data_IF_665279601675
#
_entry.id   IF_665279601675
#
_cell.length_a   1.000
_cell.length_b   1.000
_cell.length_c   1.000
_cell.angle_alpha   90.00
_cell.angle_beta   90.00
_cell.angle_gamma   90.00
#
_symmetry.space_group_name_H-M   'P 1'
#
loop_
_entity.id
_entity.type
_entity.pdbx_description
1 polymer ?
#
# COMPACT_ATOMS: atom_id res chain seq x y z
N UNK A 1 -14.08 7.66 27.15
CA UNK A 1 -13.93 7.96 28.88
C UNK A 1 -15.53 6.67 29.41
N UNK A 2 -16.53 7.47 29.60
CA UNK A 2 -18.06 6.88 30.36
C UNK A 2 -18.18 5.39 29.62
N UNK A 3 -18.02 5.35 28.50
CA UNK A 3 -18.86 4.03 27.16
C UNK A 3 -17.52 3.38 27.72
N UNK A 4 -16.68 3.16 27.53
CA UNK A 4 -15.20 2.44 27.62
C UNK A 4 -15.36 1.56 29.30
N UNK A 5 -15.72 2.46 30.30
CA UNK A 5 -15.78 2.43 31.42
C UNK A 5 -17.28 1.37 31.42
N UNK A 6 -17.78 1.87 31.19
CA UNK A 6 -19.55 0.71 31.24
C UNK A 6 -19.58 -0.52 30.55
N UNK A 7 -18.93 -0.33 29.10
CA UNK A 7 -18.07 -2.14 28.68
C UNK A 7 -17.60 -2.89 29.50
N UNK A 8 -16.70 -2.28 29.91
CA UNK A 8 -15.71 -2.85 31.10
C UNK A 8 -15.97 -3.29 32.30
N UNK A 9 -17.09 -2.66 32.98
CA UNK A 9 -18.13 -3.12 33.97
C UNK A 9 -19.12 -4.33 33.68
N UNK A 10 -19.31 -4.13 32.40
CA UNK A 10 -20.63 -4.90 31.87
C UNK A 10 -19.70 -6.57 31.78
N UNK A 11 -18.18 -6.06 31.33
CA UNK A 11 -17.50 -7.60 30.72
C UNK A 11 -17.05 -8.18 31.80
N UNK A 12 -16.65 -7.38 33.12
CA UNK A 12 -16.47 -7.80 34.73
C UNK A 12 -17.43 -8.55 35.26
N UNK A 13 -18.80 -8.67 34.60
CA UNK A 13 -19.78 -9.10 35.60
C UNK A 13 -20.16 -10.40 34.86
N UNK A 14 -20.13 -9.98 33.61
CA UNK A 14 -19.94 -11.66 32.48
C UNK A 14 -18.96 -12.82 33.00
N UNK A 15 -17.79 -12.30 33.06
CA UNK A 15 -17.12 -13.18 32.83
C UNK A 15 -17.14 -13.63 35.05
N UNK A 16 -17.39 -12.62 36.02
CA UNK A 16 -18.16 -13.78 37.00
C UNK A 16 -19.34 -14.42 37.27
N UNK A 17 -19.46 -14.22 36.09
CA UNK A 17 -20.93 -15.02 36.29
C UNK A 17 -20.73 -16.31 35.33
N UNK A 18 -20.03 -16.32 34.50
CA UNK A 18 -19.64 -18.04 33.47
C UNK A 18 -18.62 -18.42 34.64
N UNK A 19 -17.78 -18.03 35.48
CA UNK A 19 -17.12 -18.66 36.44
C UNK A 19 -17.63 -18.92 37.47
N UNK A 20 -18.99 -18.27 37.87
CA UNK A 20 -20.18 -19.13 39.17
C UNK A 20 -20.89 -20.38 38.35
N UNK A 21 -21.15 -19.69 37.08
CA UNK A 21 -22.06 -20.95 36.16
C UNK A 21 -21.37 -22.49 35.89
N UNK A 22 -20.20 -22.24 35.40
CA UNK A 22 -18.91 -23.45 35.77
C UNK A 22 -18.93 -24.27 36.46
N UNK A 23 -18.55 -23.25 38.06
CA UNK A 23 -18.22 -24.19 38.92
C UNK A 23 -19.47 -24.29 40.09
N UNK A 24 -20.71 -24.14 39.64
CA UNK A 24 -21.72 -24.24 40.64
C UNK A 24 -22.87 -24.79 40.12
N UNK A 25 -23.37 -24.23 38.29
CA UNK A 25 -24.65 -24.35 37.99
C UNK A 25 -25.27 -25.75 37.15
N UNK A 26 -26.08 -25.66 36.54
CA UNK A 26 -26.89 -27.72 36.40
C UNK A 26 -26.39 -27.58 34.62
N UNK A 27 -25.99 -28.98 34.33
CA UNK A 27 -25.27 -29.19 33.28
C UNK A 27 -25.82 -28.84 32.02
N UNK A 28 -26.84 -28.23 31.67
CA UNK A 28 -27.47 -27.58 30.84
C UNK A 28 -26.80 -25.96 30.29
N UNK A 29 -26.49 -25.39 31.58
CA UNK A 29 -26.28 -24.26 32.32
C UNK A 29 -24.88 -24.03 31.98
N UNK A 30 -23.85 -24.79 32.05
CA UNK A 30 -22.10 -25.08 31.73
C UNK A 30 -22.31 -25.24 30.06
N UNK A 31 -23.56 -26.31 29.60
CA UNK A 31 -23.40 -26.34 28.21
C UNK A 31 -23.27 -24.87 27.04
N UNK A 32 -24.45 -23.75 27.83
CA UNK A 32 -24.25 -22.62 27.36
C UNK A 32 -23.81 -22.02 27.36
N UNK A 33 -22.83 -21.96 28.82
CA UNK A 33 -21.79 -21.10 28.86
C UNK A 33 -20.32 -21.54 28.08
N UNK A 34 -20.08 -23.23 28.13
CA UNK A 34 -19.22 -23.51 27.11
C UNK A 34 -19.22 -22.93 25.56
N UNK A 35 -20.24 -23.24 24.62
CA UNK A 35 -20.82 -22.74 23.58
C UNK A 35 -20.34 -21.44 23.25
N UNK A 36 -20.99 -20.31 23.92
CA UNK A 36 -21.00 -19.06 24.17
C UNK A 36 -19.42 -18.71 24.13
N UNK A 37 -18.19 -19.29 24.91
CA UNK A 37 -16.58 -19.22 25.18
C UNK A 37 -16.30 -19.64 23.74
N UNK A 38 -16.59 -20.74 23.53
CA UNK A 38 -15.72 -21.28 21.93
C UNK A 38 -16.32 -20.59 20.97
N UNK A 39 -17.49 -19.92 20.98
CA UNK A 39 -18.38 -19.25 19.89
C UNK A 39 -17.12 -17.97 19.83
N UNK A 40 -17.16 -17.42 21.05
CA UNK A 40 -16.22 -15.89 21.33
C UNK A 40 -14.97 -16.15 21.15
N UNK A 41 -14.57 -16.96 21.20
CA UNK A 41 -12.77 -17.34 20.68
C UNK A 41 -13.16 -17.57 19.19
N UNK A 42 -13.50 -18.45 18.66
CA UNK A 42 -13.87 -18.69 17.18
C UNK A 42 -14.37 -17.04 16.61
N UNK A 43 -15.12 -16.35 17.34
CA UNK A 43 -15.16 -14.83 16.66
C UNK A 43 -13.80 -14.23 16.60
N UNK A 44 -13.53 -14.23 17.63
CA UNK A 44 -12.08 -13.24 17.92
C UNK A 44 -10.72 -13.39 16.60
N UNK A 45 -10.51 -15.09 16.70
CA UNK A 45 -10.06 -15.40 15.73
C UNK A 45 -10.41 -14.97 14.20
N UNK A 46 -11.67 -15.02 13.80
CA UNK A 46 -11.87 -14.95 12.82
C UNK A 46 -11.93 -13.06 11.95
N UNK A 47 -12.37 -12.40 13.36
CA UNK A 47 -12.04 -10.68 13.20
C UNK A 47 -10.63 -10.58 13.09
N UNK A 48 -9.52 -11.94 13.72
CA UNK A 48 -8.16 -11.43 13.59
C UNK A 48 -8.01 -11.66 12.18
N UNK A 49 -8.12 -12.75 12.03
CA UNK A 49 -8.24 -12.87 10.38
C UNK A 49 -8.30 -12.07 9.51
N UNK A 50 -9.54 -11.60 8.95
CA UNK A 50 -10.36 -10.66 8.45
C UNK A 50 -9.61 -9.24 8.60
N UNK A 51 -9.26 -9.10 9.57
CA UNK A 51 -8.31 -7.79 9.67
C UNK A 51 -6.73 -8.01 8.58
N UNK A 52 -6.03 -9.44 9.43
CA UNK A 52 -5.14 -9.19 8.17
C UNK A 52 -5.24 -9.67 6.75
N UNK A 53 -6.55 -10.39 6.47
CA UNK A 53 -6.70 -10.49 5.23
C UNK A 53 -7.06 -8.83 4.79
N UNK A 54 -7.27 -8.40 5.33
CA UNK A 54 -8.35 -6.39 4.35
C UNK A 54 -6.42 -5.82 4.50
N UNK A 55 -6.13 -6.26 5.34
CA UNK A 55 -4.38 -5.82 5.41
C UNK A 55 -3.79 -5.77 4.42
N UNK A 56 -3.20 -7.20 4.03
CA UNK A 56 -2.98 -7.99 2.57
C UNK A 56 -3.55 -7.73 1.58
N UNK A 57 -5.28 -7.50 1.56
CA UNK A 57 -5.29 -7.15 0.09
C UNK A 57 -5.54 -5.47 -0.04
N UNK A 58 -5.71 -4.58 0.57
CA UNK A 58 -5.16 -3.34 0.92
C UNK A 58 -3.36 -3.26 0.21
N UNK A 59 -2.70 -3.50 1.14
CA UNK A 59 -1.26 -3.95 0.40
C UNK A 59 -1.11 -4.49 -0.90
N UNK A 60 -1.63 -5.64 -1.14
CA UNK A 60 -1.61 -5.99 -2.65
C UNK A 60 -2.07 -4.75 -3.47
N UNK A 61 -3.46 -4.43 -3.50
CA UNK A 61 -4.00 -2.96 -4.22
C UNK A 61 -3.03 -2.53 -4.36
N UNK A 62 -1.92 -1.74 -3.31
CA UNK A 62 -0.89 -0.41 -3.69
C UNK A 62 -0.22 -0.80 -4.45
N UNK A 63 0.44 -2.12 -4.31
CA UNK A 63 1.59 -2.85 -4.98
C UNK A 63 1.21 -3.03 -5.97
N UNK A 64 -0.31 -3.16 -6.94
CA UNK A 64 -0.89 -3.40 -8.13
C UNK A 64 -0.98 -1.95 -8.54
N UNK A 65 -1.02 -1.18 -7.89
CA UNK A 65 -1.11 -0.06 -8.20
C UNK A 65 -0.23 1.06 -8.37
N UNK A 66 0.89 0.99 -7.57
CA UNK A 66 2.11 0.96 -8.30
C UNK A 66 2.42 0.85 -9.58
N UNK A 67 2.49 -0.70 -9.62
CA UNK A 67 3.12 -0.99 -10.84
C UNK A 67 2.18 -0.80 -12.14
N UNK A 68 0.64 -0.79 -11.89
CA UNK A 68 -0.33 0.15 -13.00
C UNK A 68 0.46 1.36 -13.49
N UNK A 69 0.78 2.26 -12.45
CA UNK A 69 1.42 3.75 -12.83
C UNK A 69 2.89 3.43 -13.43
N UNK A 70 3.79 2.95 -13.84
CA UNK A 70 4.91 2.44 -14.16
C UNK A 70 4.43 1.50 -15.39
N UNK A 71 3.38 0.92 -15.76
CA UNK A 71 3.04 0.55 -16.79
C UNK A 71 2.50 1.22 -17.67
N UNK A 72 1.40 2.32 -17.43
CA UNK A 72 1.21 3.44 -18.08
C UNK A 72 2.02 4.00 -18.46
N UNK A 73 3.37 4.85 -17.80
CA UNK A 73 4.49 5.56 -18.21
C UNK A 73 5.83 5.03 -18.96
N UNK A 74 5.55 3.68 -19.39
CA UNK A 74 6.62 2.63 -19.62
C UNK A 74 7.03 3.16 -20.76
N UNK A 75 6.12 4.20 -21.79
CA UNK A 75 7.09 4.79 -22.72
C UNK A 75 8.46 5.72 -22.38
N UNK A 76 8.25 6.34 -21.25
CA UNK A 76 9.14 7.51 -20.54
C UNK A 76 10.08 6.64 -20.02
N UNK A 77 9.80 5.69 -19.47
CA UNK A 77 11.22 4.76 -18.95
C UNK A 77 11.86 4.06 -20.40
N UNK A 78 11.21 3.99 -20.99
CA UNK A 78 12.10 3.18 -22.68
C UNK A 78 12.59 4.46 -22.92
N UNK A 79 11.92 5.77 -23.26
CA UNK A 79 13.07 6.80 -23.73
C UNK A 79 14.12 7.06 -23.33
N UNK A 80 14.35 7.14 -21.76
CA UNK A 80 15.16 7.07 -20.85
C UNK A 80 16.62 5.67 -20.98
N UNK A 81 15.64 4.84 -21.21
CA UNK A 81 16.75 3.93 -21.20
C UNK A 81 17.07 3.17 -19.94
N UNK A 82 15.82 3.30 -19.52
CA UNK A 82 16.06 3.01 -17.81
C UNK A 82 14.83 1.55 -17.74
N UNK A 83 15.42 0.77 -16.49
CA UNK A 83 14.02 0.13 -16.40
C UNK A 83 12.89 0.26 -15.64
N UNK A 84 11.62 -0.22 -15.89
CA UNK A 84 10.26 0.27 -15.24
C UNK A 84 10.76 0.34 -13.34
N UNK A 85 9.99 1.36 -12.76
CA UNK A 85 10.30 1.30 -11.73
C UNK A 85 11.44 1.76 -11.55
N UNK A 86 12.62 2.48 -12.42
CA UNK A 86 13.60 2.92 -11.65
C UNK A 86 13.73 3.85 -10.97
N UNK A 87 14.59 3.76 -9.77
CA UNK A 87 14.75 4.95 -8.92
C UNK A 87 14.54 6.52 -9.69
N UNK A 88 14.45 7.23 -8.72
CA UNK A 88 14.63 8.99 -9.18
C UNK A 88 15.95 9.25 -9.90
N UNK A 89 16.91 8.89 -9.05
CA UNK A 89 18.39 8.58 -9.23
C UNK A 89 18.64 8.02 -10.22
N UNK A 90 18.27 7.16 -11.12
CA UNK A 90 18.50 5.87 -12.16
C UNK A 90 18.25 7.00 -13.31
N UNK A 91 16.99 7.74 -12.91
CA UNK A 91 16.11 9.17 -14.07
C UNK A 91 17.14 9.87 -14.22
N UNK A 92 17.69 10.46 -13.11
CA UNK A 92 18.15 11.77 -13.17
C UNK A 92 20.01 11.33 -13.90
N UNK A 93 20.52 9.83 -13.72
CA UNK A 93 21.61 9.72 -14.25
C UNK A 93 21.34 10.02 -15.82
N UNK A 94 20.42 8.44 -16.48
CA UNK A 94 20.24 8.70 -17.43
C UNK A 94 20.01 9.88 -18.52
N UNK A 95 19.16 10.86 -17.39
CA UNK A 95 18.96 11.99 -18.35
C UNK A 95 20.15 13.17 -18.11
N UNK A 96 21.04 13.07 -17.45
CA UNK A 96 22.31 13.55 -18.15
C UNK A 96 23.17 12.67 -19.08
N UNK A 97 23.22 11.53 -19.17
CA UNK A 97 23.56 10.37 -20.44
C UNK A 97 23.25 11.18 -21.52
N UNK A 98 21.95 11.19 -21.84
CA UNK A 98 21.15 11.18 -22.79
C UNK A 98 21.25 12.59 -22.94
N UNK A 99 21.21 13.37 -22.40
CA UNK A 99 21.23 15.05 -23.09
C UNK A 99 22.97 15.47 -23.34
N UNK A 100 23.86 14.75 -22.63
CA UNK A 100 24.89 14.94 -23.29
C UNK A 100 25.30 14.10 -24.70
N UNK A 101 24.35 13.47 -25.13
CA UNK A 101 24.56 12.27 -26.27
C UNK A 101 23.46 13.05 -27.27
N UNK A 102 22.67 13.34 -27.48
CA UNK A 102 21.73 14.30 -27.99
C UNK A 102 21.74 16.16 -28.13
N UNK A 103 22.83 16.61 -27.12
CA UNK A 103 23.08 17.74 -27.39
C UNK A 103 23.78 18.20 -28.67
N UNK A 104 22.80 19.55 -29.45
CA UNK A 104 22.89 20.34 -30.73
C UNK A 104 23.90 19.84 -31.30
N UNK A 105 25.59 20.93 -30.12
CA UNK A 105 26.41 21.10 -30.60
C UNK A 105 27.51 20.09 -30.80
N UNK A 106 27.17 18.55 -30.99
CA UNK A 106 27.98 17.49 -31.09
C UNK A 106 27.46 16.98 -32.20
N UNK A 107 26.10 17.17 -32.74
CA UNK A 107 25.21 16.86 -34.23
C UNK A 107 24.99 18.21 -34.95
N UNK A 108 26.15 18.79 -35.85
CA UNK A 108 25.56 20.01 -36.04
C UNK A 108 25.57 19.85 -38.08
N UNK A 109 25.68 18.78 -37.94
CA UNK A 109 24.78 18.24 -39.78
C UNK A 109 23.01 17.72 -39.04
N UNK A 110 22.92 17.47 -38.06
CA UNK A 110 21.33 16.67 -37.51
C UNK A 110 20.82 17.71 -36.69
N UNK A 111 21.02 18.83 -36.25
CA UNK A 111 20.36 19.34 -35.27
C UNK A 111 19.16 19.44 -35.25
N UNK A 112 18.31 19.44 -36.03
CA UNK A 112 16.91 19.41 -35.93
C UNK A 112 16.06 17.72 -34.87
N UNK A 113 16.81 16.97 -36.13
CA UNK A 113 16.45 15.61 -34.81
C UNK A 113 16.79 15.79 -33.89
N UNK A 114 18.14 15.76 -33.45
CA UNK A 114 18.72 15.91 -31.62
C UNK A 114 17.88 16.94 -31.07
N UNK A 115 17.58 18.13 -31.47
CA UNK A 115 16.67 18.80 -30.68
C UNK A 115 15.45 18.28 -30.88
N UNK A 116 14.77 17.54 -31.60
CA UNK A 116 13.45 16.91 -31.44
C UNK A 116 13.84 16.01 -30.15
N UNK A 117 14.75 15.26 -29.99
CA UNK A 117 15.27 13.78 -29.25
C UNK A 117 15.73 14.41 -28.18
N UNK A 118 15.85 15.81 -27.96
CA UNK A 118 15.81 16.15 -26.70
C UNK A 118 14.86 16.71 -25.58
N UNK A 119 14.08 17.57 -26.36
CA UNK A 119 12.69 17.65 -25.93
C UNK A 119 12.08 16.60 -25.65
N UNK A 120 11.67 15.31 -26.28
CA UNK A 120 11.04 14.12 -26.06
C UNK A 120 11.78 13.71 -25.03
N UNK A 121 13.27 13.61 -24.49
CA UNK A 121 13.65 13.23 -22.78
C UNK A 121 13.48 14.03 -21.97
N UNK A 122 13.67 15.65 -22.60
CA UNK A 122 12.98 16.71 -21.31
C UNK A 122 11.93 15.81 -20.83
N UNK A 123 10.46 15.95 -21.71
CA UNK A 123 9.91 15.61 -21.42
C UNK A 123 9.19 14.83 -20.40
N UNK A 124 9.84 13.80 -21.00
CA UNK A 124 9.78 12.11 -19.90
C UNK A 124 10.46 12.60 -18.97
N UNK A 125 11.65 12.99 -18.32
CA UNK A 125 12.43 13.57 -17.19
C UNK A 125 11.57 14.22 -16.44
N UNK A 126 10.60 14.91 -16.78
CA UNK A 126 9.50 15.91 -16.18
C UNK A 126 8.36 15.23 -15.44
N UNK A 127 7.72 14.55 -16.66
CA UNK A 127 6.50 13.57 -15.82
C UNK A 127 6.76 12.61 -14.96
N UNK A 128 8.21 12.40 -15.01
CA UNK A 128 8.68 10.91 -13.98
C UNK A 128 9.03 11.72 -12.36
N UNK A 129 9.65 12.98 -12.55
CA UNK A 129 9.89 13.69 -11.68
C UNK A 129 8.89 14.43 -10.76
N UNK A 130 8.13 14.74 -12.01
CA UNK A 130 6.21 15.84 -11.09
C UNK A 130 5.95 14.96 -10.54
N UNK A 131 5.57 13.65 -11.04
CA UNK A 131 4.70 12.34 -10.26
C UNK A 131 5.28 11.98 -9.46
N UNK A 132 5.64 12.12 -8.35
CA UNK A 132 6.04 11.61 -7.48
C UNK A 132 5.14 10.23 -6.74
N UNK A 133 5.92 9.23 -6.96
CA UNK A 133 5.41 7.81 -6.66
C UNK A 133 5.04 7.75 -5.12
N UNK A 134 5.94 8.74 -4.72
CA UNK A 134 5.28 8.18 -2.96
C UNK A 134 4.61 9.67 -2.48
N UNK A 135 4.48 10.19 -3.21
CA UNK A 135 2.93 11.64 -3.09
C UNK A 135 1.85 11.07 -3.58
N UNK A 136 1.59 10.01 -4.24
CA UNK A 136 0.23 9.32 -4.56
C UNK A 136 -0.20 8.61 -3.84
N UNK A 137 1.21 7.45 -3.13
CA UNK A 137 0.81 6.48 -2.44
C UNK A 137 0.26 7.10 -0.68
N UNK A 138 1.13 8.21 -0.18
CA UNK A 138 0.93 8.30 0.85
C UNK A 138 -0.26 9.20 1.17
N UNK A 139 -1.07 9.94 0.24
CA UNK A 139 -2.16 10.74 0.42
C UNK A 139 -3.48 9.71 0.43
N UNK A 140 -3.60 8.61 1.05
CA UNK A 140 -4.44 7.84 1.31
C UNK A 140 -4.61 7.70 2.81
N UNK A 141 -5.62 8.00 3.57
CA UNK A 141 -5.94 8.08 4.77
C UNK A 141 -6.18 6.13 5.72
N UNK A 142 -5.19 6.12 6.05
CA UNK A 142 -5.06 4.54 6.86
C UNK A 142 -6.30 3.95 7.21
#
# INVERSE_FOLDING_TARGET
LKADMEAAMANASGEKKLKTILLFGDEKSVEMAERMIMEAIENKEQKQRNREKEYERKREAKRRERMLYHLRHAKHYELLEVALGASKLDVKKAYRRLAMQWHPDKHPDNQEEAKAKFQEIQKAYEALMSTSEDDIIEQLPD
#
